data_IF_059769796294
#
_entry.id   IF_059769796294
#
_cell.length_a   1.000
_cell.length_b   1.000
_cell.length_c   1.000
_cell.angle_alpha   90.00
_cell.angle_beta   90.00
_cell.angle_gamma   90.00
#
_symmetry.space_group_name_H-M   'P 1'
#
loop_
_entity.id
_entity.type
_entity.pdbx_description
1 polymer ?
#
# COMPACT_ATOMS: atom_id res chain seq x y z
N UNK A 1 9.65 -26.79 -25.66
CA UNK A 1 9.34 -25.42 -24.95
C UNK A 1 10.92 -24.87 -24.34
N UNK A 2 10.78 -23.46 -25.10
CA UNK A 2 12.01 -22.78 -24.37
C UNK A 2 12.42 -22.45 -22.73
N UNK A 3 13.10 -22.69 -21.86
CA UNK A 3 13.18 -21.61 -20.61
C UNK A 3 14.03 -20.96 -20.63
N UNK A 4 13.39 -19.60 -20.83
CA UNK A 4 13.76 -18.40 -20.71
C UNK A 4 13.92 -17.71 -18.93
N UNK A 5 14.97 -17.02 -18.82
CA UNK A 5 15.32 -16.44 -17.01
C UNK A 5 15.47 -15.03 -17.45
N UNK A 6 14.50 -14.18 -16.63
CA UNK A 6 14.85 -12.67 -17.02
C UNK A 6 14.75 -12.35 -15.49
N UNK A 7 16.22 -11.75 -15.43
CA UNK A 7 16.77 -11.22 -14.29
C UNK A 7 17.12 -9.89 -13.99
N UNK A 8 17.66 -9.49 -12.76
CA UNK A 8 18.30 -8.03 -12.72
C UNK A 8 19.62 -8.05 -12.54
N UNK A 9 20.32 -7.36 -12.61
CA UNK A 9 21.86 -7.13 -13.11
C UNK A 9 23.07 -7.55 -11.95
N UNK A 10 22.33 -7.37 -10.78
CA UNK A 10 22.53 -7.86 -9.69
C UNK A 10 23.08 -9.32 -9.24
N UNK A 11 22.06 -10.37 -9.57
CA UNK A 11 21.75 -11.60 -9.54
C UNK A 11 22.32 -12.46 -10.78
N UNK A 12 23.54 -11.53 -11.60
CA UNK A 12 24.01 -12.23 -12.97
C UNK A 12 24.65 -13.65 -12.53
N UNK A 13 25.62 -13.07 -11.69
CA UNK A 13 26.81 -14.91 -11.50
C UNK A 13 26.12 -16.04 -10.53
N UNK A 14 25.06 -15.71 -10.07
CA UNK A 14 23.60 -16.57 -9.47
C UNK A 14 23.11 -17.65 -10.83
N UNK A 15 22.46 -16.47 -11.95
CA UNK A 15 21.95 -17.06 -12.71
C UNK A 15 22.64 -17.66 -13.77
N UNK A 16 23.71 -17.66 -13.96
CA UNK A 16 24.38 -17.93 -15.24
C UNK A 16 25.95 -18.98 -14.57
N UNK A 17 26.42 -19.18 -13.69
CA UNK A 17 27.29 -19.91 -13.01
C UNK A 17 26.61 -20.32 -11.90
N UNK A 18 26.19 -20.31 -10.86
CA UNK A 18 25.83 -21.44 -9.51
C UNK A 18 24.36 -21.87 -10.31
N UNK A 19 23.16 -21.58 -10.61
CA UNK A 19 22.09 -21.90 -11.07
C UNK A 19 22.26 -22.98 -12.04
N UNK A 20 22.41 -22.87 -13.18
CA UNK A 20 22.82 -23.85 -14.43
C UNK A 20 23.39 -25.11 -13.92
N UNK A 21 24.65 -24.95 -13.01
CA UNK A 21 25.16 -25.98 -12.34
C UNK A 21 24.58 -26.70 -11.52
N UNK A 22 23.71 -26.64 -10.52
CA UNK A 22 22.79 -27.16 -9.85
C UNK A 22 21.67 -27.68 -10.38
N UNK A 23 20.84 -26.76 -12.00
CA UNK A 23 19.66 -27.88 -12.33
C UNK A 23 21.13 -28.98 -13.01
N UNK A 24 22.32 -28.56 -13.93
CA UNK A 24 22.54 -29.66 -15.13
C UNK A 24 22.87 -30.90 -13.49
N UNK A 25 23.53 -30.59 -12.55
CA UNK A 25 24.18 -32.18 -11.53
C UNK A 25 22.83 -32.34 -10.90
N UNK A 26 21.56 -31.79 -10.34
CA UNK A 26 20.63 -32.15 -10.25
C UNK A 26 19.51 -33.44 -11.29
N UNK A 27 20.06 -33.09 -12.77
CA UNK A 27 19.81 -33.85 -14.31
C UNK A 27 18.53 -33.16 -14.44
N UNK A 28 18.29 -31.76 -14.13
CA UNK A 28 17.39 -30.92 -14.71
C UNK A 28 18.05 -30.32 -15.64
N UNK A 29 16.27 -29.96 -16.63
CA UNK A 29 16.98 -28.82 -17.76
C UNK A 29 17.65 -27.48 -17.68
N UNK A 30 18.65 -26.73 -17.88
CA UNK A 30 19.17 -25.82 -17.34
C UNK A 30 18.44 -24.87 -18.77
N UNK A 31 18.49 -23.37 -18.17
CA UNK A 31 17.47 -22.37 -18.89
C UNK A 31 18.65 -22.09 -20.17
N UNK A 32 17.87 -21.76 -21.25
CA UNK A 32 18.09 -21.85 -22.53
C UNK A 32 18.43 -20.26 -23.22
N UNK A 33 17.91 -19.06 -22.24
CA UNK A 33 18.61 -17.94 -22.43
C UNK A 33 18.19 -17.26 -20.88
N UNK A 34 19.22 -16.39 -20.92
CA UNK A 34 18.96 -15.67 -19.49
C UNK A 34 19.45 -14.15 -19.74
N UNK A 35 18.48 -13.54 -19.45
CA UNK A 35 18.21 -12.09 -20.17
C UNK A 35 18.50 -11.05 -19.07
N UNK A 36 18.86 -10.38 -19.02
CA UNK A 36 19.49 -9.29 -18.06
C UNK A 36 19.00 -7.84 -18.23
N UNK A 37 18.48 -7.43 -17.32
CA UNK A 37 18.04 -6.04 -17.65
C UNK A 37 18.87 -5.10 -16.19
N UNK A 38 18.85 -3.45 -16.40
CA UNK A 38 19.62 -2.68 -15.33
C UNK A 38 18.27 -2.85 -13.80
N UNK A 39 18.80 -1.68 -12.95
CA UNK A 39 18.51 -1.33 -12.33
C UNK A 39 16.91 -0.20 -12.33
N UNK A 40 15.77 -0.27 -11.50
CA UNK A 40 14.92 1.16 -11.84
C UNK A 40 15.53 2.12 -10.40
N UNK A 41 15.58 3.18 -10.74
CA UNK A 41 15.89 4.20 -10.11
C UNK A 41 14.91 5.35 -10.10
N UNK A 42 14.57 6.73 -9.48
CA UNK A 42 13.78 7.37 -9.06
C UNK A 42 14.46 8.68 -8.89
N UNK A 43 14.05 9.59 -9.70
CA UNK A 43 14.81 10.88 -10.13
C UNK A 43 16.09 10.53 -10.01
N UNK A 44 17.01 9.87 -11.03
CA UNK A 44 18.20 9.61 -10.64
C UNK A 44 18.68 8.47 -9.54
N UNK A 45 17.66 8.54 -8.50
CA UNK A 45 18.53 8.17 -7.06
C UNK A 45 18.08 6.82 -7.28
N UNK A 46 19.31 5.90 -6.38
CA UNK A 46 18.88 4.32 -6.49
C UNK A 46 17.46 3.98 -4.97
N UNK A 47 16.59 3.42 -5.47
CA UNK A 47 15.84 2.30 -4.52
C UNK A 47 16.38 2.11 -3.32
N UNK A 48 15.83 2.66 -2.19
CA UNK A 48 15.94 2.64 -0.76
C UNK A 48 15.12 2.17 0.20
N UNK A 49 14.73 1.01 0.47
CA UNK A 49 13.80 0.82 1.48
C UNK A 49 14.15 1.80 2.71
N UNK A 50 15.03 1.92 3.56
CA UNK A 50 15.31 2.46 4.61
C UNK A 50 15.22 4.16 4.44
N UNK A 51 15.13 4.90 3.05
CA UNK A 51 14.89 5.85 3.07
C UNK A 51 13.45 5.93 2.52
N UNK A 52 12.69 5.09 1.95
CA UNK A 52 11.55 5.39 1.57
C UNK A 52 11.57 6.09 -0.17
N UNK A 53 13.07 5.81 -0.55
CA UNK A 53 12.78 6.12 -1.75
C UNK A 53 12.48 4.73 -2.70
N UNK A 54 11.34 5.11 -3.31
CA UNK A 54 11.00 3.83 -4.23
C UNK A 54 9.50 3.45 -4.75
N UNK A 55 9.24 3.05 -6.04
CA UNK A 55 7.85 2.65 -6.00
C UNK A 55 7.98 1.97 -5.88
N UNK A 56 6.79 1.84 -4.44
CA UNK A 56 6.18 0.58 -3.89
C UNK A 56 4.77 0.22 -4.62
N UNK A 57 5.05 -1.09 -5.76
CA UNK A 57 3.42 -1.58 -5.98
C UNK A 57 2.31 -1.77 -5.50
N UNK A 58 2.74 -1.59 -3.91
CA UNK A 58 1.65 -1.92 -3.08
C UNK A 58 0.68 -0.44 -3.19
N UNK A 59 1.76 0.14 -2.70
CA UNK A 59 1.26 1.95 -2.32
C UNK A 59 0.92 2.19 -3.59
N UNK A 60 1.55 1.89 -5.08
CA UNK A 60 0.61 2.22 -6.21
C UNK A 60 -0.52 1.81 -6.44
N UNK A 61 -1.05 0.53 -6.13
CA UNK A 61 -2.28 0.03 -6.46
C UNK A 61 -3.23 0.78 -5.07
N UNK A 62 -2.85 0.69 -4.07
CA UNK A 62 -3.53 1.94 -2.73
C UNK A 62 -4.16 3.18 -3.55
N UNK A 63 -3.24 3.78 -4.13
CA UNK A 63 -3.34 5.47 -4.87
C UNK A 63 -4.64 5.40 -6.05
N UNK A 64 -4.68 3.95 -6.02
CA UNK A 64 -5.82 3.43 -7.39
C UNK A 64 -5.52 3.96 -8.56
N UNK A 65 -3.79 3.87 -9.14
CA UNK A 65 -3.27 4.29 -10.24
C UNK A 65 -3.25 2.75 -10.78
N UNK A 66 -3.66 2.98 -12.57
CA UNK A 66 -3.45 1.58 -13.32
C UNK A 66 -2.46 1.62 -13.27
N UNK A 67 -1.88 -0.08 -13.11
CA UNK A 67 -1.24 -0.81 -13.41
C UNK A 67 -0.47 -0.49 -14.53
N UNK A 68 -1.40 -0.54 -15.70
CA UNK A 68 -0.90 -0.84 -17.17
C UNK A 68 -0.11 0.50 -17.80
N UNK A 69 -0.94 1.58 -17.03
CA UNK A 69 -0.12 2.74 -17.08
C UNK A 69 1.65 2.55 -16.64
N UNK A 70 1.85 1.92 -15.39
CA UNK A 70 3.57 1.72 -15.83
C UNK A 70 3.91 0.69 -16.60
N UNK A 71 3.42 -0.02 -16.69
CA UNK A 71 3.74 -1.39 -17.28
C UNK A 71 4.12 -0.74 -19.09
N UNK A 72 3.19 0.13 -19.84
CA UNK A 72 3.75 1.13 -20.66
C UNK A 72 4.58 1.87 -20.50
N UNK A 73 5.15 3.07 -19.51
CA UNK A 73 5.95 3.36 -19.42
C UNK A 73 7.29 2.62 -19.02
N UNK A 74 7.19 1.39 -18.53
CA UNK A 74 8.35 1.16 -18.58
C UNK A 74 8.66 -0.01 -19.59
N UNK A 75 7.92 -0.17 -20.58
CA UNK A 75 8.06 -0.54 -21.72
C UNK A 75 8.38 0.16 -22.92
N UNK A 76 8.41 1.68 -22.79
CA UNK A 76 8.81 2.64 -23.32
C UNK A 76 10.31 2.86 -23.24
N UNK A 77 11.05 2.61 -23.01
CA UNK A 77 11.79 2.82 -21.76
C UNK A 77 13.11 1.43 -21.68
N UNK A 78 12.53 0.28 -22.09
CA UNK A 78 13.22 -1.14 -21.95
C UNK A 78 13.80 -1.46 -23.30
N UNK A 79 15.05 -1.76 -23.64
CA UNK A 79 15.99 -2.11 -24.34
C UNK A 79 16.19 -3.46 -24.24
N UNK A 80 17.10 -4.13 -25.24
CA UNK A 80 17.69 -5.44 -25.14
C UNK A 80 18.48 -5.23 -24.19
N UNK A 81 19.66 -4.07 -23.80
CA UNK A 81 20.76 -3.61 -23.18
C UNK A 81 20.32 -3.67 -21.44
N UNK A 82 21.80 -4.23 -20.94
CA UNK A 82 21.92 -4.19 -19.58
C UNK A 82 21.85 -2.80 -19.41
N UNK A 83 20.71 -1.50 -19.32
CA UNK A 83 20.72 -0.44 -18.91
C UNK A 83 19.85 -0.14 -17.95
N UNK A 84 20.08 1.14 -17.00
CA UNK A 84 19.81 1.46 -15.69
C UNK A 84 18.22 1.78 -16.26
N UNK A 85 16.67 1.97 -15.91
CA UNK A 85 15.87 2.47 -16.17
C UNK A 85 15.41 3.95 -15.31
N UNK A 86 15.39 5.46 -15.26
CA UNK A 86 14.93 6.12 -14.61
C UNK A 86 13.44 6.35 -14.64
N UNK A 87 12.99 6.35 -13.43
CA UNK A 87 11.69 6.66 -13.15
C UNK A 87 11.37 7.71 -12.79
N UNK A 88 10.91 9.06 -13.65
CA UNK A 88 10.36 10.27 -13.80
C UNK A 88 9.07 10.51 -13.93
N UNK A 89 8.35 10.88 -12.68
CA UNK A 89 6.96 11.20 -12.60
C UNK A 89 6.63 12.09 -13.42
N UNK A 90 7.05 13.25 -14.24
CA UNK A 90 6.92 14.26 -15.29
C UNK A 90 6.76 13.16 -16.49
N UNK A 91 7.89 12.49 -17.17
CA UNK A 91 7.59 11.80 -17.81
C UNK A 91 6.87 10.69 -18.10
N UNK A 92 6.41 9.98 -16.88
CA UNK A 92 5.51 9.23 -16.77
C UNK A 92 4.27 9.64 -17.04
N UNK A 93 3.66 11.01 -16.40
CA UNK A 93 2.37 11.59 -16.65
C UNK A 93 2.18 11.91 -17.96
N UNK A 94 3.11 12.85 -18.68
CA UNK A 94 3.03 13.59 -20.04
C UNK A 94 3.19 12.12 -21.02
N UNK A 95 4.14 10.96 -20.59
CA UNK A 95 3.82 9.47 -21.71
C UNK A 95 2.33 9.49 -21.97
N UNK A 96 2.02 9.06 -20.18
CA UNK A 96 0.64 8.34 -20.34
C UNK A 96 -0.22 9.22 -21.24
N UNK A 97 -0.34 10.66 -20.83
CA UNK A 97 -1.38 10.98 -20.98
C UNK A 97 -0.89 11.38 -22.79
N UNK A 98 -0.40 11.96 -23.22
CA UNK A 98 0.00 11.85 -24.75
C UNK A 98 -0.03 10.57 -25.49
N UNK A 99 0.40 9.77 -24.85
CA UNK A 99 0.42 8.31 -25.87
C UNK A 99 -0.38 7.35 -25.81
N UNK A 100 -1.33 7.60 -24.32
CA UNK A 100 -2.22 6.52 -24.34
C UNK A 100 -3.47 7.02 -24.43
N UNK A 101 -3.95 8.19 -23.92
CA UNK A 101 -4.78 8.93 -23.74
C UNK A 101 -5.04 10.25 -25.07
N UNK A 102 -4.16 11.09 -25.00
CA UNK A 102 -4.23 11.83 -26.27
C UNK A 102 -4.29 11.18 -27.75
N UNK A 103 -3.10 10.09 -27.89
CA UNK A 103 -2.89 9.55 -29.13
C UNK A 103 -3.91 8.40 -29.22
N UNK A 104 -3.94 7.17 -28.55
CA UNK A 104 -4.03 5.70 -29.12
C UNK A 104 -5.74 5.71 -29.01
N UNK A 105 -6.29 6.37 -27.30
CA UNK A 105 -7.54 5.85 -27.00
C UNK A 105 -8.67 7.00 -27.45
N UNK A 106 -7.91 8.35 -28.13
CA UNK A 106 -8.62 9.41 -28.74
C UNK A 106 -8.97 8.87 -29.93
N UNK A 107 -8.49 7.85 -30.75
CA UNK A 107 -8.83 7.88 -32.18
C UNK A 107 -10.18 6.77 -32.32
N UNK A 108 -10.95 5.85 -31.38
CA UNK A 108 -11.60 5.29 -30.98
C UNK A 108 -12.71 6.66 -30.49
N UNK A 109 -12.69 7.07 -29.31
CA UNK A 109 -13.56 8.31 -28.91
C UNK A 109 -14.14 9.27 -29.94
N UNK A 110 -13.21 9.76 -30.71
CA UNK A 110 -13.61 10.31 -31.84
C UNK A 110 -14.39 9.82 -33.18
N UNK A 111 -14.23 8.72 -33.22
CA UNK A 111 -15.59 7.52 -34.29
C UNK A 111 -16.88 7.15 -33.37
N UNK A 112 -16.13 6.40 -32.41
CA UNK A 112 -17.26 6.03 -31.92
C UNK A 112 -18.82 6.67 -31.45
N UNK A 113 -18.61 8.09 -31.09
CA UNK A 113 -20.15 8.78 -31.13
C UNK A 113 -20.58 9.15 -31.85
N UNK A 114 -20.22 9.12 -33.95
CA UNK A 114 -20.21 9.10 -34.73
C UNK A 114 -21.53 7.73 -35.48
N UNK A 115 -20.37 6.46 -35.13
CA UNK A 115 -20.81 5.39 -35.02
C UNK A 115 -22.24 5.02 -34.51
N UNK A 116 -22.45 5.13 -33.25
CA UNK A 116 -23.36 4.83 -32.34
C UNK A 116 -24.77 6.07 -32.84
N UNK A 117 -24.38 7.22 -33.09
CA UNK A 117 -25.70 8.09 -33.58
C UNK A 117 -26.32 7.89 -34.61
N UNK A 118 -25.12 7.56 -35.85
CA UNK A 118 -25.77 7.85 -37.10
C UNK A 118 -25.65 6.26 -38.46
N UNK A 119 -25.19 5.31 -37.60
CA UNK A 119 -24.48 3.65 -38.21
C UNK A 119 -24.82 2.56 -37.10
N UNK A 120 -25.93 2.73 -36.23
CA UNK A 120 -26.54 2.07 -34.96
C UNK A 120 -25.23 0.87 -34.88
N UNK A 121 -23.58 1.35 -34.51
CA UNK A 121 -22.53 0.54 -34.18
C UNK A 121 -21.87 -0.27 -35.25
N UNK A 122 -22.93 -0.10 -36.47
CA UNK A 122 -22.76 -1.10 -37.57
C UNK A 122 -21.16 -0.61 -38.35
N UNK A 123 -20.22 -1.39 -38.70
CA UNK A 123 -18.82 -0.89 -39.84
C UNK A 123 -19.38 -0.55 -41.15
N UNK A 124 -18.68 -0.11 -41.82
CA UNK A 124 -18.99 -0.71 -43.41
C UNK A 124 -18.30 -1.72 -43.98
N UNK A 125 -18.98 -2.28 -45.14
CA UNK A 125 -18.46 -3.63 -45.49
C UNK A 125 -16.97 -2.68 -46.44
N UNK A 126 -16.57 -2.07 -46.73
CA UNK A 126 -15.60 -1.22 -47.69
C UNK A 126 -15.35 -0.08 -46.98
N UNK A 127 -14.07 0.43 -47.65
CA UNK A 127 -13.51 2.06 -47.16
C UNK A 127 -12.83 1.99 -48.04
N UNK A 128 -13.13 3.62 -48.25
CA UNK A 128 -12.36 4.18 -49.19
C UNK A 128 -11.34 3.94 -49.62
N UNK A 129 -10.03 4.57 -50.83
CA UNK A 129 -9.19 4.18 -51.03
C UNK A 129 -7.68 4.41 -50.19
N UNK A 130 -7.78 5.66 -49.39
CA UNK A 130 -7.31 6.25 -48.95
C UNK A 130 -7.47 5.32 -47.53
N UNK A 131 -8.27 4.96 -47.53
CA UNK A 131 -8.43 4.44 -45.71
C UNK A 131 -8.06 2.79 -46.22
N UNK A 132 -8.07 2.49 -47.02
CA UNK A 132 -7.46 0.87 -47.04
C UNK A 132 -6.35 0.95 -47.15
N UNK A 133 -5.47 2.29 -47.96
CA UNK A 133 -3.34 2.74 -48.08
C UNK A 133 -3.39 2.72 -46.37
N UNK A 134 -4.10 3.28 -45.57
CA UNK A 134 -3.30 3.62 -44.35
C UNK A 134 -3.66 2.43 -43.79
N UNK A 135 -5.00 1.72 -43.72
CA UNK A 135 -4.93 0.28 -43.24
C UNK A 135 -3.83 -0.78 -43.04
N UNK A 136 -3.60 -1.03 -44.80
CA UNK A 136 -2.82 -1.84 -45.29
C UNK A 136 -1.63 -1.62 -44.94
N UNK A 137 -0.79 -0.07 -45.03
CA UNK A 137 0.32 0.57 -44.06
C UNK A 137 0.50 -0.01 -42.74
N UNK A 138 -0.83 -0.06 -41.36
CA UNK A 138 -0.41 -0.69 -40.49
C UNK A 138 -0.30 -2.06 -40.67
N UNK A 139 -1.31 -2.64 -41.47
CA UNK A 139 -0.72 -4.51 -41.23
C UNK A 139 0.60 -4.71 -41.63
N UNK A 140 1.08 -3.98 -42.74
CA UNK A 140 2.67 -4.66 -43.27
C UNK A 140 3.56 -4.08 -42.36
N UNK A 141 2.80 -3.50 -40.81
CA UNK A 141 4.49 -3.44 -39.88
C UNK A 141 4.10 -4.33 -38.59
N UNK A 142 3.17 -5.53 -39.00
CA UNK A 142 2.79 -6.47 -38.12
C UNK A 142 4.25 -7.41 -38.00
N UNK A 143 4.89 -7.76 -38.99
CA UNK A 143 5.97 -8.52 -38.66
C UNK A 143 7.62 -7.60 -37.99
N UNK A 144 7.19 -6.10 -37.90
CA UNK A 144 8.40 -5.56 -37.86
C UNK A 144 8.05 -5.38 -36.24
N UNK A 145 7.22 -5.12 -35.75
CA UNK A 145 6.29 -4.91 -34.32
C UNK A 145 6.66 -6.56 -33.49
N UNK A 146 6.65 -7.12 -34.42
CA UNK A 146 6.45 -9.13 -33.31
C UNK A 146 8.30 -9.61 -33.71
N UNK A 147 8.85 -9.13 -34.48
CA UNK A 147 10.31 -8.91 -33.99
C UNK A 147 11.08 -8.10 -33.38
N UNK A 148 10.53 -7.12 -32.72
CA UNK A 148 10.75 -5.80 -32.02
C UNK A 148 10.38 -6.41 -30.59
N UNK A 149 9.29 -7.15 -30.46
CA UNK A 149 9.28 -7.96 -29.32
C UNK A 149 9.73 -9.11 -29.08
N UNK A 150 10.16 -9.85 -29.74
CA UNK A 150 10.74 -10.76 -30.00
C UNK A 150 12.32 -10.98 -29.72
N UNK A 151 12.75 -9.81 -30.05
CA UNK A 151 14.20 -9.18 -29.78
C UNK A 151 14.86 -8.71 -28.42
N UNK A 152 13.05 -8.05 -27.85
CA UNK A 152 13.16 -7.33 -26.41
C UNK A 152 13.55 -5.58 -26.79
N UNK A 153 13.09 -5.69 -28.09
CA UNK A 153 13.57 -3.92 -27.89
C UNK A 153 11.98 -2.89 -27.58
N UNK A 154 11.46 -3.25 -26.42
CA UNK A 154 10.04 -2.78 -26.49
C UNK A 154 9.84 -1.28 -26.04
N UNK A 155 10.84 -0.59 -26.10
CA UNK A 155 11.21 1.11 -26.30
C UNK A 155 11.32 1.11 -27.89
N UNK A 156 11.44 0.27 -28.58
CA UNK A 156 11.30 0.57 -30.27
C UNK A 156 9.92 0.01 -31.05
N UNK A 157 9.38 -0.85 -30.27
CA UNK A 157 7.87 -1.47 -30.46
C UNK A 157 6.99 -0.20 -29.75
N UNK A 158 6.97 0.08 -28.73
CA UNK A 158 6.27 1.35 -28.69
C UNK A 158 6.48 2.35 -29.21
N UNK A 159 7.34 3.08 -29.45
CA UNK A 159 7.59 4.18 -30.70
C UNK A 159 6.97 3.86 -32.25
N UNK A 160 7.39 2.62 -32.83
CA UNK A 160 7.04 2.62 -33.95
C UNK A 160 5.23 2.04 -33.58
N UNK A 161 4.98 1.67 -32.91
CA UNK A 161 3.05 1.53 -32.73
C UNK A 161 3.08 3.15 -32.38
N UNK A 162 3.31 3.69 -31.85
CA UNK A 162 2.79 5.14 -31.70
C UNK A 162 3.24 6.43 -33.23
N UNK A 163 4.06 5.85 -33.65
CA UNK A 163 4.17 6.16 -34.83
C UNK A 163 3.33 5.78 -36.16
N UNK A 164 2.58 4.98 -35.84
CA UNK A 164 1.18 4.24 -36.56
C UNK A 164 0.20 5.11 -36.30
N UNK A 165 0.03 5.04 -35.07
CA UNK A 165 -0.95 6.12 -34.00
C UNK A 165 -0.86 7.49 -34.46
N UNK A 166 0.28 8.13 -34.95
CA UNK A 166 0.15 9.39 -35.41
C UNK A 166 -0.01 9.32 -36.80
N UNK A 167 0.03 8.45 -37.70
CA UNK A 167 -0.54 8.65 -38.87
C UNK A 167 -2.09 8.34 -38.93
N UNK A 168 -2.51 7.68 -37.54
CA UNK A 168 -4.19 7.54 -38.08
C UNK A 168 -4.82 8.91 -37.43
N UNK A 169 -3.94 9.23 -36.58
CA UNK A 169 -4.52 10.75 -36.65
C UNK A 169 -4.63 11.69 -37.17
N UNK A 170 -3.27 11.89 -38.09
CA UNK A 170 -3.46 12.69 -39.41
C UNK A 170 -4.15 12.56 -40.26
N UNK A 171 -4.59 11.04 -40.18
CA UNK A 171 -6.00 10.79 -41.36
C UNK A 171 -7.45 11.49 -40.56
N UNK A 172 -7.33 11.69 -39.90
CA UNK A 172 -8.73 11.68 -38.88
C UNK A 172 -8.61 13.36 -39.13
N UNK A 173 -7.41 14.00 -38.73
CA UNK A 173 -7.38 15.36 -39.04
C UNK A 173 -7.73 16.32 -40.30
N UNK A 174 -7.20 15.41 -41.52
CA UNK A 174 -7.33 15.84 -42.73
C UNK A 174 -9.14 15.29 -43.34
N UNK A 175 -9.72 14.57 -42.59
CA UNK A 175 -10.85 13.99 -43.36
C UNK A 175 -12.37 14.74 -42.04
N UNK A 176 -11.08 15.17 -41.43
CA UNK A 176 -12.41 15.69 -39.92
C UNK A 176 -14.04 14.87 -40.02
N UNK A 177 -13.94 13.86 -39.68
CA UNK A 177 -15.69 13.63 -39.29
C UNK A 177 -16.65 14.24 -38.72
N UNK A 178 -15.85 15.35 -37.85
CA UNK A 178 -16.86 16.69 -37.17
C UNK A 178 -17.66 17.17 -38.17
N UNK A 179 -17.10 17.50 -39.54
CA UNK A 179 -17.10 18.45 -40.54
C UNK A 179 -18.22 17.82 -41.56
N UNK A 180 -18.23 16.46 -41.53
CA UNK A 180 -18.26 15.63 -42.52
C UNK A 180 -19.87 15.56 -41.83
N UNK A 181 -19.71 14.90 -40.46
CA UNK A 181 -21.28 15.11 -39.82
C UNK A 181 -22.17 15.99 -39.98
N UNK A 182 -21.76 17.29 -40.37
CA UNK A 182 -22.51 18.38 -40.48
C UNK A 182 -22.56 19.03 -41.63
N UNK A 183 -22.42 18.34 -43.19
CA UNK A 183 -22.32 18.31 -44.54
C UNK A 183 -23.71 17.36 -44.98
N UNK A 184 -24.68 17.54 -45.60
CA UNK A 184 -26.01 16.55 -46.24
C UNK A 184 -25.23 15.88 -47.11
N UNK A 185 -25.25 14.79 -47.25
CA UNK A 185 -25.19 13.75 -48.27
C UNK A 185 -23.88 13.38 -48.18
N UNK A 186 -22.85 13.12 -47.00
CA UNK A 186 -21.52 13.38 -46.50
C UNK A 186 -21.80 11.91 -46.04
N UNK A 187 -23.11 11.44 -45.36
CA UNK A 187 -22.96 10.36 -44.65
C UNK A 187 -21.78 9.09 -45.05
N UNK A 188 -21.80 8.44 -46.28
CA UNK A 188 -20.76 7.31 -46.62
C UNK A 188 -19.39 7.89 -46.25
N UNK A 189 -19.46 8.78 -46.37
CA UNK A 189 -17.69 9.22 -46.56
C UNK A 189 -17.44 9.57 -44.83
N UNK A 190 -18.76 10.07 -43.67
CA UNK A 190 -18.11 9.80 -42.81
C UNK A 190 -18.52 8.06 -41.82
N UNK A 191 -19.38 7.76 -42.50
CA UNK A 191 -19.21 6.07 -42.42
C UNK A 191 -17.67 5.59 -42.45
N UNK A 192 -17.28 5.56 -43.44
CA UNK A 192 -15.73 4.96 -44.09
C UNK A 192 -14.67 5.68 -43.28
N UNK A 193 -14.58 6.93 -42.47
CA UNK A 193 -14.00 7.24 -42.36
C UNK A 193 -13.96 7.21 -40.44
N UNK A 194 -14.82 6.75 -39.56
CA UNK A 194 -15.36 5.91 -38.53
C UNK A 194 -14.77 5.07 -38.59
N UNK A 195 -15.13 3.80 -39.67
CA UNK A 195 -15.08 2.39 -40.03
C UNK A 195 -13.38 2.47 -39.19
N UNK A 196 -12.63 2.99 -41.12
CA UNK A 196 -11.15 3.28 -40.59
C UNK A 196 -10.32 3.46 -39.09
N UNK A 197 -10.50 4.84 -38.85
CA UNK A 197 -10.57 4.86 -37.47
C UNK A 197 -10.75 3.45 -36.30
N UNK A 198 -11.86 2.57 -36.38
CA UNK A 198 -11.65 1.52 -35.45
C UNK A 198 -10.91 0.40 -35.85
N UNK A 199 -11.34 0.14 -36.83
CA UNK A 199 -10.00 -1.00 -37.45
C UNK A 199 -8.86 -0.45 -37.25
N UNK A 200 -8.34 0.64 -37.51
CA UNK A 200 -7.27 1.35 -37.27
C UNK A 200 -6.70 1.33 -35.73
N UNK A 201 -7.87 1.55 -34.63
CA UNK A 201 -7.66 1.15 -33.70
C UNK A 201 -7.58 -0.14 -33.16
N UNK A 202 -8.36 -1.25 -33.68
CA UNK A 202 -8.25 -2.50 -33.34
C UNK A 202 -6.40 -2.99 -33.41
N UNK A 203 -6.33 -2.64 -34.78
CA UNK A 203 -4.73 -3.04 -35.39
C UNK A 203 -3.54 -2.75 -34.30
N UNK A 204 -3.77 -1.11 -33.81
CA UNK A 204 -3.15 -0.52 -32.68
C UNK A 204 -3.09 -1.66 -31.35
N UNK A 205 -4.21 -1.86 -31.19
CA UNK A 205 -4.55 -2.79 -29.88
C UNK A 205 -4.08 -4.19 -29.86
N UNK A 206 -4.21 -4.36 -30.89
CA UNK A 206 -3.10 -6.23 -31.36
C UNK A 206 -1.67 -5.79 -30.89
N UNK A 207 -0.99 -4.76 -31.39
CA UNK A 207 0.35 -4.56 -31.30
C UNK A 207 0.20 -4.02 -30.00
N UNK A 208 -0.52 -3.47 -29.30
CA UNK A 208 -0.36 -2.73 -27.59
C UNK A 208 -0.61 -4.03 -26.55
N UNK A 209 -1.33 -5.21 -27.24
CA UNK A 209 -1.99 -6.02 -26.11
C UNK A 209 -1.12 -6.97 -25.40
N UNK A 210 0.30 -7.11 -25.90
CA UNK A 210 1.33 -7.82 -24.73
C UNK A 210 1.95 -6.53 -23.63
N UNK A 211 1.41 -5.00 -23.95
CA UNK A 211 1.87 -4.43 -22.94
C UNK A 211 0.74 -4.17 -21.69
N UNK A 212 -0.53 -4.10 -22.67
CA UNK A 212 -1.88 -3.00 -21.85
C UNK A 212 -3.10 -4.47 -22.48
N UNK A 213 -2.51 -5.63 -21.50
CA UNK A 213 -3.51 -6.77 -21.92
C UNK A 213 -5.05 -6.22 -21.27
N UNK A 214 -5.47 -5.70 -20.21
CA UNK A 214 -6.63 -5.36 -19.89
C UNK A 214 -7.22 -4.54 -20.59
N UNK A 215 -6.83 -3.52 -21.07
CA UNK A 215 -7.26 -2.22 -22.00
C UNK A 215 -7.41 -2.75 -23.13
N UNK A 216 -6.77 -4.20 -23.69
CA UNK A 216 -7.28 -5.17 -24.95
C UNK A 216 -8.35 -5.83 -24.79
N UNK A 217 -8.40 -6.52 -23.59
CA UNK A 217 -9.79 -6.82 -23.11
C UNK A 217 -10.75 -6.64 -23.07
N UNK A 218 -11.06 -4.76 -22.61
CA UNK A 218 -11.83 -3.98 -22.91
C UNK A 218 -12.30 -3.93 -24.14
N UNK A 219 -11.28 -3.54 -25.06
CA UNK A 219 -11.59 -3.42 -26.56
C UNK A 219 -12.00 -4.35 -27.25
N UNK A 220 -11.34 -5.60 -27.08
CA UNK A 220 -12.08 -6.88 -27.58
C UNK A 220 -13.42 -6.89 -26.95
N UNK A 221 -13.82 -6.40 -26.10
CA UNK A 221 -15.43 -6.14 -25.59
C UNK A 221 -15.98 -5.22 -26.41
N UNK A 222 -15.69 -4.23 -26.79
CA UNK A 222 -16.11 -3.08 -27.10
C UNK A 222 -16.17 -3.45 -29.03
N UNK A 223 -15.26 -4.13 -29.42
CA UNK A 223 -15.44 -4.43 -30.98
C UNK A 223 -16.28 -5.52 -30.74
N UNK A 224 -16.48 -6.58 -30.02
CA UNK A 224 -17.61 -7.81 -30.14
C UNK A 224 -16.74 -9.00 -30.54
N UNK A 225 -15.39 -9.18 -30.46
CA UNK A 225 -14.24 -10.06 -30.71
C UNK A 225 -14.21 -11.00 -29.66
N UNK A 226 -13.48 -11.96 -30.11
CA UNK A 226 -12.68 -12.94 -29.25
C UNK A 226 -11.52 -12.39 -29.57
N UNK A 227 -10.56 -12.78 -28.49
CA UNK A 227 -9.56 -12.56 -27.67
C UNK A 227 -8.64 -12.39 -29.11
N UNK A 228 -8.00 -10.67 -29.22
CA UNK A 228 -7.40 -10.86 -30.61
C UNK A 228 -5.97 -11.28 -30.42
N UNK A 229 -5.40 -11.95 -31.31
CA UNK A 229 -3.99 -12.47 -31.64
C UNK A 229 -3.57 -11.53 -32.86
N UNK A 230 -1.92 -12.23 -32.54
CA UNK A 230 -0.84 -11.26 -33.48
C UNK A 230 -1.67 -11.27 -35.13
N UNK A 231 -1.74 -12.68 -35.51
CA UNK A 231 -2.36 -13.28 -36.73
C UNK A 231 -3.65 -12.45 -37.36
N UNK A 232 -3.96 -11.92 -36.66
CA UNK A 232 -6.08 -11.14 -36.42
C UNK A 232 -5.49 -9.80 -37.34
N UNK A 233 -4.45 -9.24 -37.10
CA UNK A 233 -3.84 -8.20 -38.00
C UNK A 233 -3.48 -8.51 -39.54
N UNK A 234 -3.39 -9.42 -39.72
CA UNK A 234 -3.76 -9.88 -41.01
C UNK A 234 -5.07 -9.59 -41.48
N UNK A 235 -6.44 -9.89 -40.86
CA UNK A 235 -7.82 -9.90 -41.49
C UNK A 235 -8.58 -8.44 -41.21
N UNK A 236 -9.41 -7.94 -41.66
CA UNK A 236 -10.06 -6.64 -41.90
C UNK A 236 -11.51 -7.18 -40.74
N UNK A 237 -11.94 -6.58 -39.91
CA UNK A 237 -13.16 -6.83 -39.36
C UNK A 237 -14.39 -6.60 -40.57
N UNK A 238 -14.56 -5.73 -41.59
CA UNK A 238 -15.69 -6.11 -42.51
C UNK A 238 -16.64 -5.78 -42.01
N UNK A 239 -17.66 -5.69 -42.41
CA UNK A 239 -19.14 -5.20 -41.89
C UNK A 239 -19.71 -5.85 -40.57
N UNK A 240 -19.31 -5.29 -39.67
CA UNK A 240 -19.12 -5.72 -38.45
C UNK A 240 -19.82 -5.04 -37.02
N UNK A 241 -20.89 -5.48 -36.30
CA UNK A 241 -21.21 -4.83 -35.30
C UNK A 241 -20.65 -4.90 -34.17
N UNK A 242 -20.56 -3.55 -33.57
CA UNK A 242 -19.68 -3.20 -31.90
C UNK A 242 -20.36 -2.73 -31.05
N UNK A 243 -20.28 -2.99 -29.76
CA UNK A 243 -20.85 -2.32 -28.72
C UNK A 243 -21.19 -0.87 -28.60
N UNK A 244 -21.83 -0.25 -27.92
CA UNK A 244 -21.40 1.16 -27.47
C UNK A 244 -19.86 1.48 -26.48
N UNK A 245 -19.49 2.27 -26.78
CA UNK A 245 -18.02 2.72 -26.78
C UNK A 245 -18.39 3.22 -25.08
N UNK A 246 -17.37 2.97 -24.10
CA UNK A 246 -17.21 3.36 -22.97
C UNK A 246 -15.88 3.52 -22.72
N UNK A 247 -15.80 4.62 -22.18
CA UNK A 247 -14.47 5.61 -21.41
C UNK A 247 -13.44 4.44 -21.56
N UNK A 248 -12.24 3.92 -21.89
CA UNK A 248 -11.50 3.02 -21.74
C UNK A 248 -10.50 3.55 -21.06
N UNK A 249 -9.60 5.29 -20.75
CA UNK A 249 -8.65 5.49 -19.84
C UNK A 249 -8.51 6.73 -19.57
N UNK A 250 -8.39 7.07 -17.96
CA UNK A 250 -8.59 7.95 -18.22
C UNK A 250 -6.99 8.79 -17.76
N UNK A 251 -6.81 10.25 -17.92
CA UNK A 251 -5.38 11.00 -17.58
C UNK A 251 -5.08 10.50 -16.07
N UNK A 252 -3.95 10.42 -15.77
CA UNK A 252 -3.32 10.21 -15.03
C UNK A 252 -3.12 11.63 -13.95
N UNK A 253 -3.48 11.24 -13.11
CA UNK A 253 -3.38 12.26 -11.57
C UNK A 253 -2.14 12.88 -11.41
N UNK A 254 -1.62 14.03 -11.22
CA UNK A 254 -0.50 14.18 -10.68
C UNK A 254 -0.33 14.55 -9.47
N UNK A 255 -1.38 14.17 -9.06
CA UNK A 255 -1.59 14.82 -7.64
C UNK A 255 -1.21 13.37 -6.50
N UNK A 256 -1.98 11.97 -7.34
CA UNK A 256 -1.23 10.91 -6.77
C UNK A 256 -0.08 9.82 -7.53
N UNK A 257 0.57 10.64 -8.38
CA UNK A 257 1.94 10.16 -8.50
C UNK A 257 2.90 11.25 -7.73
N UNK A 258 2.47 12.20 -7.36
CA UNK A 258 3.03 12.99 -6.27
C UNK A 258 3.26 11.96 -4.94
N UNK A 259 2.30 11.53 -4.32
CA UNK A 259 1.86 10.85 -2.86
C UNK A 259 2.31 9.49 -3.46
N UNK A 260 2.93 9.30 -4.75
CA UNK A 260 3.22 7.53 -4.70
C UNK A 260 4.87 7.77 -4.44
N UNK A 261 5.88 9.11 -4.65
CA UNK A 261 7.25 9.01 -4.64
C UNK A 261 7.48 9.60 -3.27
N UNK A 262 6.79 10.85 -2.76
CA UNK A 262 6.64 11.16 -1.75
C UNK A 262 6.66 10.14 -0.38
N UNK A 263 8.12 10.50 0.18
CA UNK A 263 7.72 8.96 1.31
C UNK A 263 6.85 9.22 2.72
N UNK A 264 6.50 8.57 2.74
CA UNK A 264 5.58 8.62 4.08
C UNK A 264 6.42 9.45 5.63
N UNK A 265 5.39 9.87 5.89
CA UNK A 265 6.02 11.02 7.13
C UNK A 265 6.47 10.18 8.35
N UNK A 266 7.52 10.03 8.86
CA UNK A 266 8.46 9.07 9.48
C UNK A 266 7.21 9.20 10.99
N UNK A 267 6.55 8.07 11.62
CA UNK A 267 6.56 7.98 12.40
C UNK A 267 6.85 9.24 13.35
N UNK A 268 5.39 9.62 14.18
CA UNK A 268 5.71 10.43 15.28
C UNK A 268 6.32 9.60 16.14
N UNK A 269 7.74 10.47 17.16
CA UNK A 269 8.57 9.73 17.73
C UNK A 269 7.76 9.38 19.10
N UNK A 270 7.80 7.84 20.03
CA UNK A 270 6.97 7.27 20.44
C UNK A 270 6.46 8.73 21.52
N UNK A 271 5.67 8.61 22.14
CA UNK A 271 5.29 9.53 23.53
C UNK A 271 6.34 9.29 24.34
N UNK A 272 7.46 9.44 25.06
CA UNK A 272 7.52 9.33 26.18
C UNK A 272 6.95 9.84 27.17
N UNK A 273 6.29 8.86 28.08
CA UNK A 273 5.47 9.08 29.89
C UNK A 273 6.80 8.59 30.55
N UNK A 274 7.22 9.89 31.62
CA UNK A 274 7.78 9.73 32.80
C UNK A 274 7.86 8.51 33.51
N UNK A 275 6.74 8.30 33.45
CA UNK A 275 6.07 6.88 34.69
C UNK A 275 6.06 5.65 33.78
N UNK A 276 6.30 5.46 32.54
CA UNK A 276 6.49 4.34 31.89
C UNK A 276 5.27 4.08 30.99
N UNK A 277 4.22 4.53 31.66
CA UNK A 277 2.42 4.76 30.89
C UNK A 277 1.96 5.84 30.62
N UNK A 278 0.54 6.28 29.79
CA UNK A 278 -0.22 7.26 29.73
C UNK A 278 -0.89 7.34 30.91
N UNK A 279 -1.04 8.55 31.31
CA UNK A 279 -2.34 8.70 32.23
C UNK A 279 -3.60 7.94 32.00
N UNK A 280 -4.49 7.07 32.73
CA UNK A 280 -5.48 6.58 32.43
C UNK A 280 -7.03 7.47 31.84
N UNK A 281 -7.79 6.83 31.37
CA UNK A 281 -8.83 7.66 31.03
C UNK A 281 -9.67 8.41 31.71
N UNK A 282 -10.33 9.21 31.65
CA UNK A 282 -10.87 10.47 32.84
C UNK A 282 -11.95 9.49 33.53
N UNK A 283 -12.23 9.97 34.80
CA UNK A 283 -13.03 9.48 35.82
C UNK A 283 -13.96 10.23 36.08
N UNK A 284 -15.20 10.18 36.32
CA UNK A 284 -15.81 11.37 37.30
C UNK A 284 -15.53 11.49 38.44
N UNK A 285 -15.65 12.37 39.53
CA UNK A 285 -15.70 12.16 40.46
C UNK A 285 -16.10 11.67 41.43
N UNK A 286 -17.59 10.95 41.45
CA UNK A 286 -18.09 9.57 41.95
C UNK A 286 -17.19 8.81 42.13
N UNK A 287 -16.65 8.53 40.50
CA UNK A 287 -16.10 7.00 40.62
C UNK A 287 -14.67 6.82 41.35
N UNK A 288 -13.98 8.05 41.82
CA UNK A 288 -13.13 8.38 42.28
C UNK A 288 -12.71 8.26 44.05
N UNK A 289 -14.80 9.02 44.27
CA UNK A 289 -14.98 8.94 45.55
C UNK A 289 -15.54 7.88 46.60
N UNK A 290 -15.82 6.58 45.24
CA UNK A 290 -16.22 5.43 45.87
C UNK A 290 -14.43 4.28 46.47
N UNK A 291 -13.82 5.35 46.21
CA UNK A 291 -12.64 4.52 46.80
C UNK A 291 -12.32 5.54 47.87
N UNK A 292 -12.08 4.85 48.99
CA UNK A 292 -11.65 5.15 50.65
C UNK A 292 -10.36 5.22 50.74
N UNK A 293 -9.49 5.93 50.42
CA UNK A 293 -8.49 6.14 50.93
C UNK A 293 -7.96 6.80 52.21
N UNK A 294 -6.92 6.16 52.92
CA UNK A 294 -7.09 6.55 53.90
C UNK A 294 -5.15 6.42 54.99
N UNK A 295 -5.03 7.59 55.62
CA UNK A 295 -4.05 7.26 56.24
C UNK A 295 -4.00 6.44 57.11
N UNK A 296 -2.55 5.30 57.03
CA UNK A 296 -2.80 4.42 58.36
C UNK A 296 -0.95 4.61 58.38
N UNK A 297 -1.00 4.34 60.04
CA UNK A 297 0.39 3.93 60.24
C UNK A 297 0.89 2.62 60.80
N UNK A 298 1.87 2.37 60.05
CA UNK A 298 2.52 0.82 60.03
C UNK A 298 3.20 0.43 61.48
N UNK A 299 2.37 -0.18 62.05
CA UNK A 299 2.48 -0.42 63.58
C UNK A 299 3.98 -1.64 63.63
N UNK A 300 3.23 -2.86 62.49
CA UNK A 300 4.12 -3.82 62.37
C UNK A 300 4.79 -3.99 61.32
N UNK A 301 5.93 -4.40 60.92
CA UNK A 301 6.60 -4.72 59.42
C UNK A 301 6.92 -6.08 59.64
N UNK A 302 6.97 -6.77 58.69
CA UNK A 302 7.49 -8.56 58.98
C UNK A 302 7.65 -9.08 57.58
N UNK A 303 8.86 -10.04 57.42
CA UNK A 303 9.00 -10.86 56.14
C UNK A 303 8.39 -11.93 56.30
N UNK A 304 7.80 -12.34 55.35
CA UNK A 304 6.69 -13.30 54.64
C UNK A 304 7.21 -14.98 54.50
N UNK A 305 7.86 -15.83 55.38
CA UNK A 305 8.19 -16.88 55.27
C UNK A 305 7.52 -17.44 53.62
N UNK A 306 8.96 -17.97 52.83
CA UNK A 306 8.31 -18.59 51.68
C UNK A 306 7.67 -17.85 50.65
N UNK A 307 8.03 -15.99 50.41
CA UNK A 307 8.13 -15.06 49.60
C UNK A 307 8.99 -13.45 49.43
N UNK A 308 9.91 -14.23 48.17
CA UNK A 308 10.73 -12.99 48.16
C UNK A 308 10.43 -11.81 47.99
N UNK A 309 8.78 -11.79 47.51
CA UNK A 309 8.02 -10.25 47.23
C UNK A 309 7.71 -9.92 48.38
N UNK A 310 7.25 -10.01 49.45
CA UNK A 310 6.00 -9.67 49.98
C UNK A 310 6.69 -9.07 51.73
N UNK A 311 5.68 -8.01 51.94
CA UNK A 311 5.92 -7.72 53.49
C UNK A 311 4.63 -8.11 54.01
N UNK A 312 4.81 -8.42 55.07
CA UNK A 312 3.57 -8.58 56.07
C UNK A 312 3.40 -6.99 56.86
N UNK A 313 2.51 -6.35 56.52
CA UNK A 313 2.23 -5.22 57.45
C UNK A 313 1.05 -4.98 58.00
N UNK A 314 1.05 -4.25 59.58
CA UNK A 314 -0.27 -4.38 60.34
C UNK A 314 0.06 -2.89 60.56
N UNK A 315 -1.55 -2.42 60.34
CA UNK A 315 -1.63 -1.23 59.60
C UNK A 315 -2.62 -0.57 60.87
N UNK A 316 -2.57 0.68 61.84
CA UNK A 316 -3.75 1.21 62.79
C UNK A 316 -3.93 2.45 61.59
N UNK A 317 -5.32 2.12 60.35
CA UNK A 317 -6.44 3.08 60.33
C UNK A 317 -7.29 3.59 60.46
N UNK A 318 -7.05 4.09 62.15
CA UNK A 318 -8.11 4.91 62.76
C UNK A 318 -9.50 4.45 63.43
N UNK A 319 -9.83 3.09 62.95
CA UNK A 319 -11.58 2.32 62.74
C UNK A 319 -11.30 2.90 64.37
N UNK A 320 -10.42 2.90 65.62
CA UNK A 320 -11.14 3.09 67.09
C UNK A 320 -10.53 1.36 67.70
N UNK A 321 -11.00 1.84 69.27
CA UNK A 321 -10.90 0.79 69.52
C UNK A 321 -11.54 -0.32 69.44
N UNK A 322 -11.96 -2.14 69.78
CA UNK A 322 -13.02 -3.13 69.28
C UNK A 322 -13.48 -3.14 70.90
N UNK A 323 -14.10 -3.72 71.22
CA UNK A 323 -15.42 -3.69 72.26
C UNK A 323 -14.47 -4.35 73.77
N UNK A 324 -13.18 -4.92 73.57
CA UNK A 324 -12.35 -5.35 74.72
C UNK A 324 -11.61 -3.79 74.97
N UNK A 325 -11.37 -2.28 73.91
CA UNK A 325 -10.51 -1.44 74.29
C UNK A 325 -9.52 -1.51 73.76
N UNK A 326 -8.77 -2.57 72.59
CA UNK A 326 -7.57 -2.54 71.74
C UNK A 326 -7.64 -2.16 70.62
N UNK A 327 -6.65 -2.00 70.02
CA UNK A 327 -7.15 -0.99 68.36
C UNK A 327 -7.08 -1.78 68.08
N UNK A 328 -8.15 -1.24 66.42
CA UNK A 328 -8.23 -2.50 65.46
C UNK A 328 -7.59 -2.12 64.66
N UNK A 329 -6.69 -2.89 64.17
CA UNK A 329 -5.44 -3.05 63.24
C UNK A 329 -5.61 -4.42 62.01
N UNK A 330 -5.07 -3.94 60.75
CA UNK A 330 -5.42 -4.23 59.82
C UNK A 330 -4.25 -5.01 58.94
N UNK A 331 -4.19 -6.32 58.41
CA UNK A 331 -2.95 -6.93 58.33
C UNK A 331 -3.22 -6.78 56.54
N UNK A 332 -2.34 -6.42 56.20
CA UNK A 332 -1.43 -6.05 54.57
C UNK A 332 -0.61 -7.07 54.12
N UNK A 333 -0.30 -7.53 53.17
CA UNK A 333 0.25 -8.05 52.09
C UNK A 333 0.86 -7.12 50.95
N UNK A 334 2.06 -6.54 50.96
CA UNK A 334 2.66 -5.40 49.88
C UNK A 334 3.79 -6.04 49.40
N UNK A 335 3.66 -6.11 47.93
CA UNK A 335 4.87 -6.42 47.55
C UNK A 335 6.03 -5.30 47.29
N UNK A 336 6.18 -4.99 48.37
CA UNK A 336 7.36 -3.98 48.61
C UNK A 336 8.90 -4.70 49.19
N UNK A 337 9.12 -5.80 49.57
CA UNK A 337 10.25 -6.73 50.32
C UNK A 337 11.76 -5.89 49.19
N UNK A 338 11.13 -5.79 47.91
CA UNK A 338 12.33 -5.37 47.10
C UNK A 338 13.17 -4.01 47.32
N UNK A 339 12.54 -2.99 48.08
CA UNK A 339 12.70 -1.67 48.13
C UNK A 339 12.74 -1.42 49.85
N UNK A 340 12.41 -2.08 50.66
CA UNK A 340 12.16 -1.65 52.24
C UNK A 340 12.74 -3.18 52.82
N UNK A 341 13.14 -2.76 53.98
CA UNK A 341 13.79 -3.57 54.72
C UNK A 341 12.76 -3.60 56.07
N UNK A 342 12.10 -4.54 56.93
CA UNK A 342 10.71 -3.96 57.84
C UNK A 342 11.31 -3.02 58.91
N UNK A 343 12.36 -2.79 59.15
CA UNK A 343 12.62 -1.69 60.52
C UNK A 343 12.51 -0.25 59.39
N UNK A 344 12.74 -0.52 58.48
CA UNK A 344 12.76 1.03 58.02
C UNK A 344 11.36 2.06 57.54
N UNK A 345 9.66 0.58 57.72
CA UNK A 345 8.78 1.16 57.44
C UNK A 345 8.16 1.29 58.37
N UNK A 346 8.59 0.60 60.08
CA UNK A 346 7.78 0.34 61.76
C UNK A 346 7.61 2.18 61.92
N UNK A 347 6.65 2.37 62.57
CA UNK A 347 6.33 3.81 63.02
C UNK A 347 5.49 4.89 61.97
N UNK A 348 6.24 4.17 60.53
CA UNK A 348 5.99 5.28 59.37
C UNK A 348 4.57 5.73 58.95
N UNK A 349 4.01 6.35 58.56
CA UNK A 349 2.48 6.61 58.16
C UNK A 349 2.45 6.73 56.42
N UNK A 350 1.39 6.09 55.76
CA UNK A 350 1.34 5.67 54.51
C UNK A 350 -0.31 6.08 53.72
N UNK A 351 -0.34 5.82 52.97
CA UNK A 351 -1.85 5.76 52.40
C UNK A 351 -2.23 4.47 52.22
N UNK A 352 -3.65 4.18 52.43
CA UNK A 352 -3.87 2.60 52.09
C UNK A 352 -5.39 3.22 51.72
N UNK A 353 -5.87 1.91 50.37
CA UNK A 353 -7.33 1.83 49.93
C UNK A 353 -7.52 1.08 51.31
N UNK A 354 -8.40 1.50 51.78
CA UNK A 354 -9.34 1.13 53.32
C UNK A 354 -10.55 0.08 53.16
N UNK A 355 -11.11 0.49 51.80
CA UNK A 355 -12.43 -0.28 51.80
C UNK A 355 -12.30 -1.27 50.56
N UNK A 356 -11.60 -1.78 50.49
CA UNK A 356 -11.21 -3.31 49.46
C UNK A 356 -11.29 -4.67 50.35
N UNK A 357 -11.91 -5.28 49.73
CA UNK A 357 -12.62 -6.21 50.37
C UNK A 357 -11.63 -7.54 50.58
N UNK A 358 -11.87 -8.35 51.74
CA UNK A 358 -10.44 -8.79 52.42
C UNK A 358 -10.07 -9.37 51.26
N UNK A 359 -9.20 -9.91 50.79
CA UNK A 359 -8.09 -11.15 49.87
C UNK A 359 -7.70 -12.26 50.69
N UNK A 360 -7.85 -13.37 50.37
CA UNK A 360 -7.72 -14.63 50.84
C UNK A 360 -6.27 -14.96 50.01
N UNK A 361 -4.88 -14.80 50.23
CA UNK A 361 -3.59 -15.31 49.79
C UNK A 361 -3.38 -16.59 50.39
N UNK A 362 -2.16 -16.87 49.96
CA UNK A 362 -1.55 -18.22 50.52
C UNK A 362 -0.94 -17.78 51.84
N UNK A 363 -0.40 -17.00 52.15
CA UNK A 363 0.33 -16.72 53.48
C UNK A 363 -1.08 -15.60 54.53
N UNK A 364 -1.63 -15.53 54.05
CA UNK A 364 -3.16 -14.98 55.26
C UNK A 364 -3.89 -14.16 54.07
N UNK A 365 -4.83 -13.28 54.99
CA UNK A 365 -6.26 -12.51 54.39
C UNK A 365 -5.36 -11.30 54.64
N UNK A 366 -5.38 -10.24 53.53
CA UNK A 366 -4.76 -8.54 53.11
C UNK A 366 -6.40 -7.72 53.60
N UNK A 367 -6.39 -7.23 53.80
CA UNK A 367 -7.49 -6.38 54.77
C UNK A 367 -7.58 -5.04 53.68
N UNK A 368 -7.03 -4.69 52.93
CA UNK A 368 -6.35 -3.80 51.47
C UNK A 368 -5.14 -3.09 51.34
N UNK A 369 -5.04 -2.56 50.51
CA UNK A 369 -3.55 -2.21 49.87
C UNK A 369 -2.82 -1.10 50.04
N UNK A 370 -1.65 -1.10 50.51
CA UNK A 370 -1.00 0.28 50.46
C UNK A 370 -0.38 0.88 48.95
N UNK A 371 -0.35 1.94 48.92
CA UNK A 371 -0.07 2.71 48.07
C UNK A 371 1.32 2.64 47.55
N UNK A 372 1.38 2.33 46.47
CA UNK A 372 3.36 2.43 46.00
C UNK A 372 3.17 3.31 44.83
N UNK A 373 4.41 4.06 43.93
CA UNK A 373 4.50 4.29 43.31
C UNK A 373 5.63 3.80 42.34
N UNK A 374 5.86 3.02 41.43
CA UNK A 374 6.60 2.38 40.67
C UNK A 374 6.45 3.02 39.09
N UNK A 375 7.70 2.64 38.37
CA UNK A 375 7.84 2.97 36.99
C UNK A 375 7.27 1.75 36.47
N UNK A 376 6.28 1.77 35.34
CA UNK A 376 5.59 0.61 34.59
C UNK A 376 6.56 0.01 34.23
N UNK A 377 7.59 0.55 33.75
CA UNK A 377 9.04 -0.81 33.09
C UNK A 377 9.68 -0.84 34.41
N UNK A 378 9.49 -1.98 35.12
CA UNK A 378 9.95 -1.97 36.70
C UNK A 378 12.10 -2.26 36.27
N UNK A 379 12.34 -3.01 35.17
CA UNK A 379 13.38 -3.81 34.88
C UNK A 379 14.28 -2.40 33.85
N UNK A 380 13.50 -1.74 33.44
CA UNK A 380 14.44 -0.26 32.90
C UNK A 380 14.44 0.65 34.18
N UNK A 381 13.97 1.02 35.21
CA UNK A 381 13.92 1.56 35.97
C UNK A 381 13.19 1.22 37.35
N UNK A 382 14.29 0.67 37.63
CA UNK A 382 13.97 0.04 39.07
C UNK A 382 13.43 0.68 40.59
N UNK A 383 12.20 0.75 41.22
CA UNK A 383 12.10 1.47 42.32
C UNK A 383 11.19 1.09 42.69
N UNK A 384 10.40 0.95 43.86
CA UNK A 384 9.05 1.14 44.43
C UNK A 384 9.04 2.35 45.97
N UNK A 385 8.50 3.02 45.47
CA UNK A 385 7.98 4.24 46.59
C UNK A 385 6.90 4.17 47.31
N UNK A 386 6.73 3.87 48.28
CA UNK A 386 5.64 3.86 49.18
C UNK A 386 4.97 5.27 49.74
N UNK A 387 3.75 5.60 49.37
CA UNK A 387 3.61 7.10 49.48
C UNK A 387 3.11 7.45 50.57
N UNK A 388 4.29 8.38 51.30
CA UNK A 388 4.19 8.99 53.11
C UNK A 388 3.24 10.34 52.93
N UNK A 389 2.59 10.38 54.09
CA UNK A 389 1.15 11.41 53.87
C UNK A 389 2.78 12.74 54.85
N UNK A 390 2.21 13.89 54.68
CA UNK A 390 3.05 15.07 54.98
C UNK A 390 2.97 14.95 56.58
N UNK A 391 4.04 15.86 56.95
CA UNK A 391 3.84 16.44 58.75
C UNK A 391 2.37 16.56 59.18
N UNK A 392 1.99 15.95 60.72
CA UNK A 392 1.07 16.22 60.78
C UNK A 392 -0.68 15.93 60.47
N UNK A 393 -0.34 14.56 59.53
CA UNK A 393 -1.32 13.17 58.92
C UNK A 393 -1.12 12.58 60.76
N UNK A 394 -2.68 12.07 60.71
CA UNK A 394 -2.77 11.39 61.62
C UNK A 394 -3.38 10.39 61.10
N UNK A 395 -3.69 8.94 61.91
CA UNK A 395 -4.31 7.65 61.45
C UNK A 395 -5.87 7.82 61.41
N UNK A 396 -6.72 7.36 59.93
CA UNK A 396 -8.18 7.70 59.97
C UNK A 396 -8.43 9.11 59.18
N UNK A 397 -7.28 9.62 59.03
CA UNK A 397 -7.72 10.58 57.75
C UNK A 397 -8.00 10.59 56.71
N UNK A 398 -8.77 10.87 55.90
CA UNK A 398 -9.46 10.27 54.88
C UNK A 398 -8.82 11.28 53.73
N UNK A 399 -8.11 10.59 52.71
CA UNK A 399 -7.81 11.65 51.29
C UNK A 399 -8.76 11.64 50.64
N UNK A 400 -8.70 12.50 50.04
CA UNK A 400 -9.61 13.65 49.03
C UNK A 400 -9.11 14.40 47.73
#
# INVERSE_FOLDING_TARGET
>A
MLFRSFIGKDIVTFHTLFWPATLHFSGRKVPDHVHVHGFLTVNNDKMSKSRGTGISPLRYLELGLNPEWLRYYLAAKLSARVEDIDFNPDDFIARVNSDLVGKYVNIASRAAGFMAKRFGNLLSADVGVEGRVLLDGLRAHQATVAGLYDSREFAKAVREIMALADRVNEYVDQHKPWELARKDGQEAALHDVCTVCIEAFRLLTIYLKPILPALAAQVEAFLQVPPLQFADAARALGRHQIADYQHLMQRVDAAKVEALITPPAPPAPPVVHPGGEPIATEIGIDAFSAVDLRVAKIVNAELVDGSTKLLRLTLDVGEGPDAEGRPVLRNVFSGIRSAYAPEQLVGKLTVMVANLAPRKMKFGVSEGMVLAASHADEKATPGIFVLEPGPGAMPGMRVR
#
